data_IF_233929043767
#
_entry.id   IF_233929043767
#
_cell.length_a   1.000
_cell.length_b   1.000
_cell.length_c   1.000
_cell.angle_alpha   90.00
_cell.angle_beta   90.00
_cell.angle_gamma   90.00
#
_symmetry.space_group_name_H-M   'P 1'
#
loop_
_entity.id
_entity.type
_entity.pdbx_description
1 polymer ?
#
# COMPACT_ATOMS: atom_id res chain seq x y z
N UNK A 1 -16.77 8.58 -20.71
CA UNK A 1 -17.92 8.95 -20.44
C UNK A 1 -17.94 10.48 -20.46
N UNK A 2 -18.97 10.95 -21.36
CA UNK A 2 -18.56 12.64 -22.19
C UNK A 2 -18.99 13.42 -21.41
N UNK A 3 -18.44 14.45 -20.50
CA UNK A 3 -19.35 14.90 -19.57
C UNK A 3 -20.31 15.99 -19.97
N UNK A 4 -20.38 16.18 -21.46
CA UNK A 4 -21.29 16.82 -21.84
C UNK A 4 -22.72 16.69 -21.75
N UNK A 5 -22.45 15.34 -22.43
CA UNK A 5 -23.50 14.11 -22.09
C UNK A 5 -24.51 14.23 -20.88
N UNK A 6 -23.67 14.44 -20.30
CA UNK A 6 -24.84 14.55 -18.73
C UNK A 6 -24.79 15.97 -17.91
N UNK A 7 -24.79 17.37 -19.06
CA UNK A 7 -25.43 18.32 -19.35
C UNK A 7 -24.37 19.26 -17.68
N UNK A 8 -22.89 18.99 -17.76
CA UNK A 8 -22.38 19.45 -16.48
C UNK A 8 -21.69 20.63 -17.16
N UNK A 9 -22.13 21.89 -16.72
CA UNK A 9 -21.45 22.98 -17.54
C UNK A 9 -19.91 22.89 -16.99
N UNK A 10 -18.92 23.11 -17.95
CA UNK A 10 -17.14 23.41 -17.78
C UNK A 10 -16.83 24.01 -16.53
N UNK A 11 -17.49 24.93 -16.19
CA UNK A 11 -17.27 25.38 -15.04
C UNK A 11 -17.73 24.54 -13.81
N UNK A 12 -18.43 23.70 -14.06
CA UNK A 12 -18.56 22.85 -12.54
C UNK A 12 -17.47 21.59 -12.44
N UNK A 13 -16.81 21.26 -13.87
CA UNK A 13 -15.47 20.22 -13.68
C UNK A 13 -15.05 20.59 -12.58
N UNK A 14 -14.50 19.74 -11.79
CA UNK A 14 -13.26 19.76 -11.07
C UNK A 14 -12.33 19.98 -11.80
N UNK A 15 -11.29 21.14 -11.17
CA UNK A 15 -10.07 22.00 -11.92
C UNK A 15 -8.98 20.41 -12.12
N UNK A 16 -8.62 20.24 -13.04
CA UNK A 16 -8.32 19.22 -13.50
C UNK A 16 -7.30 18.79 -12.41
N UNK A 17 -7.67 18.05 -11.80
CA UNK A 17 -6.20 17.72 -10.58
C UNK A 17 -4.94 17.60 -11.45
N UNK A 18 -4.34 18.48 -10.79
CA UNK A 18 -2.97 18.59 -11.17
C UNK A 18 -2.39 17.06 -10.61
N UNK A 19 -2.00 16.37 -11.90
CA UNK A 19 -1.76 15.35 -11.56
C UNK A 19 -0.34 15.18 -11.40
N UNK A 20 -0.08 14.90 -9.86
CA UNK A 20 1.35 14.84 -9.76
C UNK A 20 1.92 14.03 -10.22
N UNK A 21 3.20 14.21 -10.49
CA UNK A 21 3.68 13.84 -11.57
C UNK A 21 4.41 12.42 -10.89
N UNK A 22 3.55 11.74 -11.31
CA UNK A 22 3.96 10.40 -10.95
C UNK A 22 5.40 9.50 -11.31
N UNK A 23 6.17 9.49 -10.33
CA UNK A 23 8.02 9.35 -9.93
C UNK A 23 7.34 7.82 -9.97
N UNK A 24 7.88 7.00 -11.80
CA UNK A 24 7.88 5.58 -11.84
C UNK A 24 9.41 5.43 -11.92
N UNK A 25 9.83 4.56 -10.77
CA UNK A 25 10.99 3.83 -11.22
C UNK A 25 10.69 2.33 -10.80
N UNK A 26 12.06 1.41 -11.25
CA UNK A 26 12.40 0.44 -11.20
C UNK A 26 12.47 -0.50 -10.05
N UNK A 27 11.65 -1.01 -9.79
CA UNK A 27 12.14 -2.55 -8.68
C UNK A 27 12.83 -3.74 -9.13
N UNK A 28 14.01 -3.84 -8.33
CA UNK A 28 15.15 -5.00 -8.48
C UNK A 28 14.42 -6.45 -9.00
N UNK A 29 14.10 -7.13 -9.46
CA UNK A 29 13.77 -8.21 -9.92
C UNK A 29 13.94 -9.31 -8.22
N UNK A 30 15.06 -9.14 -7.51
CA UNK A 30 14.79 -9.88 -6.42
C UNK A 30 13.94 -9.16 -4.96
N UNK A 31 13.50 -8.13 -5.57
CA UNK A 31 12.65 -7.00 -4.58
C UNK A 31 11.10 -7.59 -4.89
N UNK A 32 10.91 -7.90 -6.09
CA UNK A 32 9.39 -7.61 -6.72
C UNK A 32 8.93 -8.90 -6.18
N UNK A 33 9.43 -9.70 -5.45
CA UNK A 33 7.93 -10.68 -4.39
C UNK A 33 7.52 -9.80 -3.23
N UNK A 34 8.73 -9.55 -2.39
CA UNK A 34 8.54 -8.58 -0.57
C UNK A 34 7.23 -7.34 -1.67
N UNK A 35 7.78 -6.60 -2.59
CA UNK A 35 6.35 -5.33 -3.15
C UNK A 35 5.11 -5.92 -3.23
N UNK A 36 4.88 -7.31 -4.26
CA UNK A 36 3.93 -8.15 -4.18
C UNK A 36 3.05 -8.25 -2.76
N UNK A 37 4.13 -8.54 -2.22
CA UNK A 37 3.50 -9.23 -0.88
C UNK A 37 2.80 -8.07 0.08
N UNK A 38 3.48 -6.68 0.31
CA UNK A 38 3.33 -5.63 0.66
C UNK A 38 2.03 -5.04 0.20
N UNK A 39 1.85 -4.52 -0.96
CA UNK A 39 0.90 -4.13 -1.61
C UNK A 39 -0.41 -5.43 -2.25
N UNK A 40 0.03 -6.52 -1.32
CA UNK A 40 -1.65 -7.42 -1.35
C UNK A 40 -1.93 -7.15 0.40
N UNK A 41 -1.33 -6.34 1.14
CA UNK A 41 -1.38 -6.27 2.55
C UNK A 41 -2.11 -4.93 2.32
N UNK A 42 -2.93 -4.04 1.33
CA UNK A 42 -3.30 -3.00 1.25
C UNK A 42 -4.31 -2.32 2.23
N UNK A 43 -5.30 -3.43 2.66
CA UNK A 43 -6.63 -3.49 3.34
C UNK A 43 -5.90 -4.48 5.05
N UNK A 44 -4.83 -4.66 4.83
CA UNK A 44 -4.60 -5.56 6.13
C UNK A 44 -3.84 -4.60 7.32
N UNK A 45 -4.03 -3.27 7.47
CA UNK A 45 -3.40 -2.18 8.00
C UNK A 45 -4.21 -2.52 9.61
N UNK A 46 -3.55 -2.51 10.12
CA UNK A 46 -4.02 -2.56 12.04
C UNK A 46 -3.98 -1.09 12.33
N UNK A 47 -5.20 -0.20 12.47
CA UNK A 47 -5.50 0.98 12.52
C UNK A 47 -6.17 1.22 14.24
N UNK A 48 -5.56 2.30 14.51
CA UNK A 48 -6.56 2.42 16.05
C UNK A 48 -6.96 3.76 16.23
N UNK A 49 -7.80 4.32 16.73
CA UNK A 49 -8.14 5.86 17.34
C UNK A 49 -7.26 5.97 18.50
N UNK A 50 -6.47 7.40 17.71
CA UNK A 50 -5.62 7.69 18.40
C UNK A 50 -6.38 9.43 19.34
N UNK A 51 -6.37 9.38 21.16
CA UNK A 51 -6.87 10.60 21.40
C UNK A 51 -8.39 10.83 21.33
N UNK A 52 -8.58 11.83 22.03
CA UNK A 52 -10.34 12.07 21.82
C UNK A 52 -10.70 12.99 20.63
N UNK A 53 -9.66 12.91 19.66
CA UNK A 53 -9.59 13.80 18.34
C UNK A 53 -10.09 12.97 17.25
N UNK A 54 -10.21 11.60 17.49
CA UNK A 54 -10.57 10.27 16.58
C UNK A 54 -9.63 10.23 15.47
N UNK A 55 -8.11 10.89 15.60
CA UNK A 55 -7.25 10.15 14.71
C UNK A 55 -7.11 8.89 14.40
N UNK A 56 -7.53 8.96 12.98
CA UNK A 56 -6.49 7.24 12.51
C UNK A 56 -4.64 7.10 12.76
N UNK A 57 -4.34 6.26 13.65
CA UNK A 57 -3.20 6.30 13.60
C UNK A 57 -2.85 4.78 13.18
N UNK A 58 -1.85 4.69 12.26
CA UNK A 58 -1.66 3.14 11.70
C UNK A 58 0.11 2.74 12.42
N UNK A 59 -0.45 1.38 13.05
CA UNK A 59 0.05 0.21 13.98
C UNK A 59 1.28 -0.50 13.29
N UNK A 60 0.85 -1.07 12.00
CA UNK A 60 1.76 -1.57 11.35
C UNK A 60 0.22 -2.42 10.42
N UNK A 61 1.02 -3.64 10.01
CA UNK A 61 0.84 -4.90 9.08
C UNK A 61 0.13 -5.87 10.04
N UNK A 62 -1.12 -6.44 9.51
CA UNK A 62 -1.14 -7.98 10.73
C UNK A 62 -0.51 -8.85 9.73
N UNK A 63 0.28 -9.09 10.38
CA UNK A 63 0.94 -9.93 10.31
C UNK A 63 0.36 -12.09 10.06
N UNK A 64 -0.22 -12.24 10.70
CA UNK A 64 -1.22 -12.99 10.21
C UNK A 64 -2.12 -13.06 8.91
N UNK A 65 -2.81 -11.92 8.63
CA UNK A 65 -2.95 -11.84 7.27
C UNK A 65 -2.05 -11.76 6.31
N UNK A 66 -0.64 -11.52 6.12
CA UNK A 66 0.12 -11.35 5.48
C UNK A 66 0.94 -13.21 5.65
N UNK A 67 0.41 -13.94 6.65
CA UNK A 67 0.77 -14.94 6.32
C UNK A 67 0.32 -15.69 5.53
N UNK A 68 -1.41 -15.49 5.48
CA UNK A 68 -2.20 -16.21 4.81
C UNK A 68 -1.73 -15.63 3.11
N UNK A 69 -1.69 -14.43 3.09
CA UNK A 69 -1.04 -14.11 1.63
C UNK A 69 -0.24 -14.68 1.26
N UNK A 70 1.40 -15.56 2.03
CA UNK A 70 2.05 -15.68 1.18
C UNK A 70 2.13 -17.28 1.43
N UNK A 71 0.76 -17.73 1.74
CA UNK A 71 0.34 -19.46 1.90
C UNK A 71 -0.42 -19.34 0.68
N UNK A 72 -0.92 -17.92 -0.23
CA UNK A 72 -1.98 -18.30 -1.05
C UNK A 72 -1.15 -18.57 -2.47
N UNK A 73 0.37 -18.03 -2.35
CA UNK A 73 1.03 -18.16 -3.52
C UNK A 73 1.15 -19.44 -4.18
N UNK A 74 1.58 -19.87 -5.43
CA UNK A 74 2.20 -20.83 -6.27
C UNK A 74 3.31 -21.60 -5.40
N UNK A 75 3.23 -23.03 -5.02
CA UNK A 75 3.98 -23.58 -4.39
C UNK A 75 5.29 -23.33 -5.09
N UNK A 76 5.50 -22.99 -6.07
CA UNK A 76 6.97 -23.38 -7.12
C UNK A 76 7.85 -21.51 -6.60
N UNK A 77 6.55 -20.59 -6.40
CA UNK A 77 7.05 -19.19 -5.80
C UNK A 77 7.61 -19.70 -3.97
N UNK A 78 6.73 -20.76 -3.16
CA UNK A 78 6.62 -20.60 -1.97
C UNK A 78 8.12 -21.51 -1.82
N UNK A 79 8.98 -22.18 -2.10
CA UNK A 79 10.15 -22.93 -2.75
C UNK A 79 11.58 -21.98 -3.11
N UNK A 80 10.86 -20.93 -3.68
CA UNK A 80 12.50 -19.42 -4.11
C UNK A 80 12.27 -18.52 -3.17
N UNK A 81 11.50 -18.17 -2.11
CA UNK A 81 11.33 -17.14 -1.25
C UNK A 81 11.33 -18.01 0.03
N UNK A 82 11.98 -17.66 0.92
CA UNK A 82 11.65 -18.21 1.96
C UNK A 82 10.95 -17.32 3.42
N UNK A 83 9.87 -18.16 3.74
CA UNK A 83 8.58 -16.71 4.29
C UNK A 83 9.57 -16.00 5.37
N UNK A 84 10.59 -16.43 5.97
CA UNK A 84 10.92 -15.38 7.19
C UNK A 84 11.65 -14.57 6.51
N UNK A 85 12.65 -14.83 5.50
CA UNK A 85 13.08 -13.46 4.76
C UNK A 85 12.25 -12.16 4.19
N UNK A 86 10.55 -13.26 3.32
CA UNK A 86 10.02 -12.23 3.17
C UNK A 86 9.46 -11.54 3.95
N UNK A 87 9.54 -12.24 5.40
CA UNK A 87 8.77 -11.03 6.45
C UNK A 87 9.82 -10.16 7.03
N UNK A 88 10.97 -10.12 7.16
CA UNK A 88 12.24 -9.49 7.59
C UNK A 88 11.94 -8.17 6.33
N UNK A 89 11.85 -8.78 5.24
CA UNK A 89 12.06 -7.45 4.13
C UNK A 89 10.61 -6.55 4.27
N UNK A 90 9.25 -7.37 4.29
CA UNK A 90 7.88 -6.86 4.60
C UNK A 90 7.92 -5.88 6.23
N UNK A 91 8.76 -5.60 6.94
CA UNK A 91 9.09 -5.48 8.15
C UNK A 91 9.71 -3.96 7.52
N UNK A 92 10.65 -3.52 6.73
CA UNK A 92 11.65 -2.67 6.18
C UNK A 92 11.04 -1.99 5.37
N UNK A 93 9.45 -2.28 4.66
CA UNK A 93 8.73 -1.74 3.54
C UNK A 93 7.69 -1.48 4.67
N UNK A 94 6.79 -1.97 5.47
CA UNK A 94 6.64 -1.39 6.72
C UNK A 94 7.05 -0.17 7.48
N UNK A 95 8.07 -0.29 7.87
CA UNK A 95 9.09 0.81 8.61
C UNK A 95 9.10 2.08 7.77
N UNK A 96 9.23 1.90 6.58
CA UNK A 96 8.99 3.03 5.66
C UNK A 96 8.22 4.03 5.68
N UNK A 97 6.39 3.31 5.60
CA UNK A 97 5.65 3.16 5.22
C UNK A 97 4.54 3.72 6.63
N UNK A 98 4.90 3.65 7.75
CA UNK A 98 4.09 3.92 9.10
C UNK A 98 4.84 5.77 9.21
N UNK A 99 5.80 6.40 8.82
CA UNK A 99 5.91 7.62 9.01
C UNK A 99 5.16 8.57 7.74
N UNK A 100 5.27 7.85 6.59
CA UNK A 100 3.94 8.43 5.75
C UNK A 100 2.67 8.15 6.44
N UNK A 101 2.28 7.04 6.10
CA UNK A 101 1.03 6.60 6.63
C UNK A 101 0.45 7.83 8.11
N UNK A 102 1.16 8.04 9.13
CA UNK A 102 0.76 8.82 10.16
C UNK A 102 1.04 10.49 9.87
N UNK A 103 1.22 10.88 8.66
CA UNK A 103 1.74 12.06 8.29
C UNK A 103 2.98 12.67 9.16
N UNK A 104 3.53 11.74 8.93
CA UNK A 104 5.36 12.20 9.53
C UNK A 104 6.33 12.16 8.67
N UNK A 105 5.92 11.59 7.09
CA UNK A 105 7.03 11.49 5.94
C UNK A 105 7.10 13.04 5.32
N UNK A 106 7.64 13.26 4.98
CA UNK A 106 8.51 14.33 3.97
C UNK A 106 9.01 13.66 2.41
#
# INVERSE_FOLDING_TARGET
MDAEALGVPAESLPETAESEETEVFKVWDINMPVVRLFLGCETQWRIVARGMDGILHYVGIDYAAASALLEARPRGEQRKHLAWRMFEDLREMEHAALPILNGAGR
#
